data_IF_299427044833
#
_entry.id   IF_299427044833
#
_cell.length_a   1.000
_cell.length_b   1.000
_cell.length_c   1.000
_cell.angle_alpha   90.00
_cell.angle_beta   90.00
_cell.angle_gamma   90.00
#
_symmetry.space_group_name_H-M   'P 1'
#
loop_
_entity.id
_entity.type
_entity.pdbx_description
1 polymer ?
#
# COMPACT_ATOMS: atom_id res chain seq x y z
N UNK A 1 -7.00 -5.00 -2.12
CA UNK A 1 -8.20 -6.11 -1.76
C UNK A 1 -9.35 -5.70 -1.12
N UNK A 2 -9.97 -6.31 -1.50
CA UNK A 2 -11.66 -6.15 -0.76
C UNK A 2 -11.48 -6.27 0.59
N UNK A 3 -10.47 -6.94 1.51
CA UNK A 3 -10.43 -7.35 2.30
C UNK A 3 -10.09 -5.90 3.61
N UNK A 4 -9.43 -5.09 2.36
CA UNK A 4 -8.57 -3.95 4.03
C UNK A 4 -9.84 -2.82 3.64
N UNK A 5 -10.94 -3.16 2.61
CA UNK A 5 -12.01 -2.01 3.03
C UNK A 5 -12.45 -2.67 3.90
N UNK A 6 -13.11 -3.67 3.52
CA UNK A 6 -13.59 -4.81 5.18
C UNK A 6 -13.05 -4.71 6.12
N UNK A 7 -12.11 -4.36 6.69
CA UNK A 7 -11.76 -4.69 7.93
C UNK A 7 -11.47 -3.36 8.38
N UNK A 8 -11.27 -1.53 7.67
CA UNK A 8 -11.62 -0.38 7.94
C UNK A 8 -13.24 -0.60 8.44
N UNK A 9 -13.94 -0.91 8.02
CA UNK A 9 -15.38 -0.89 8.53
C UNK A 9 -15.51 -1.58 10.04
N UNK A 10 -14.24 -2.70 10.23
CA UNK A 10 -14.57 -3.38 11.62
C UNK A 10 -14.07 -2.34 12.09
N UNK A 11 -12.79 -1.53 11.89
CA UNK A 11 -12.20 -0.47 12.55
C UNK A 11 -13.13 0.26 13.11
N UNK A 12 -13.95 0.98 12.20
CA UNK A 12 -14.97 1.95 12.33
C UNK A 12 -16.07 1.49 13.08
N UNK A 13 -16.42 0.43 13.15
CA UNK A 13 -17.80 -0.04 14.17
C UNK A 13 -17.02 -0.35 15.69
N UNK A 14 -15.81 -0.78 15.95
CA UNK A 14 -15.16 -1.01 17.13
C UNK A 14 -14.03 0.86 17.36
N UNK A 15 -14.44 1.45 16.27
CA UNK A 15 -14.20 2.61 17.04
C UNK A 15 -15.80 3.32 17.99
N UNK A 16 -16.64 3.31 16.94
CA UNK A 16 -17.80 3.90 17.82
C UNK A 16 -18.42 2.84 19.01
N UNK A 17 -17.91 1.73 19.02
CA UNK A 17 -18.41 1.03 19.91
C UNK A 17 -17.44 1.91 21.57
N UNK A 18 -16.02 1.79 21.03
CA UNK A 18 -15.29 2.49 22.23
C UNK A 18 -15.11 3.59 22.43
N UNK A 19 -16.49 4.46 22.20
CA UNK A 19 -16.37 5.78 21.49
C UNK A 19 -15.16 6.67 21.46
N UNK A 20 -14.38 6.27 20.23
CA UNK A 20 -13.23 7.00 19.96
C UNK A 20 -13.90 7.70 18.52
N UNK A 21 -15.00 7.47 18.11
CA UNK A 21 -15.87 8.17 17.24
C UNK A 21 -17.40 8.27 17.55
N UNK A 22 -18.05 10.07 17.15
CA UNK A 22 -18.91 10.22 17.16
C UNK A 22 -20.45 9.29 16.35
N UNK A 23 -19.30 9.33 15.29
CA UNK A 23 -20.60 9.09 13.54
C UNK A 23 -20.22 7.81 13.17
N UNK A 24 -21.25 6.82 12.44
CA UNK A 24 -20.90 5.41 11.60
C UNK A 24 -20.89 6.08 10.08
N UNK A 25 -21.08 7.13 10.02
CA UNK A 25 -20.65 7.89 8.52
C UNK A 25 -19.38 8.19 8.67
N UNK A 26 -18.63 7.70 6.97
CA UNK A 26 -17.32 7.99 6.54
C UNK A 26 -17.82 9.47 5.84
N UNK A 27 -16.77 10.53 6.62
CA UNK A 27 -16.64 11.75 5.74
C UNK A 27 -15.21 11.72 4.97
N UNK A 28 -15.88 11.52 3.81
CA UNK A 28 -14.86 11.32 2.63
C UNK A 28 -14.89 12.30 2.03
N UNK A 29 -13.34 13.19 1.37
CA UNK A 29 -13.05 14.03 0.46
C UNK A 29 -13.06 13.57 -0.89
N UNK A 30 -14.22 14.29 -1.87
CA UNK A 30 -14.15 14.13 -3.05
C UNK A 30 -12.98 14.40 -3.97
N UNK A 31 -12.01 14.70 -3.18
CA UNK A 31 -10.49 14.74 -3.77
C UNK A 31 -10.24 13.58 -3.89
N UNK A 32 -10.69 12.51 -3.48
CA UNK A 32 -10.16 10.61 -3.62
C UNK A 32 -10.42 10.34 -4.46
N UNK A 33 -11.68 11.03 -5.26
CA UNK A 33 -12.23 10.02 -6.79
C UNK A 33 -11.71 10.29 -7.30
N UNK A 34 -10.48 11.18 -7.96
CA UNK A 34 -9.95 11.15 -8.85
C UNK A 34 -8.76 10.60 -9.10
N UNK A 35 -8.43 10.24 -8.08
CA UNK A 35 -7.26 8.64 -8.10
C UNK A 35 -7.71 7.15 -8.01
N UNK A 36 -8.96 7.48 -7.34
CA UNK A 36 -9.35 6.14 -7.51
C UNK A 36 -10.08 5.60 -8.93
N UNK A 37 -10.50 6.88 -9.71
CA UNK A 37 -10.63 6.76 -10.97
C UNK A 37 -9.54 6.40 -12.20
N UNK A 38 -8.44 6.88 -11.45
CA UNK A 38 -6.93 6.35 -12.47
C UNK A 38 -6.59 4.66 -11.97
N UNK A 39 -6.67 4.57 -10.35
CA UNK A 39 -6.64 2.90 -10.37
C UNK A 39 -7.25 2.13 -11.26
N UNK A 40 -9.08 2.48 -11.53
CA UNK A 40 -9.92 1.48 -12.08
C UNK A 40 -9.75 1.56 -13.60
N UNK A 41 -8.86 2.41 -14.20
CA UNK A 41 -8.28 2.49 -15.75
C UNK A 41 -6.86 1.85 -16.14
N UNK A 42 -6.42 2.19 -14.68
CA UNK A 42 -5.03 2.03 -15.60
C UNK A 42 -4.51 0.75 -14.68
N UNK A 43 -5.07 -0.02 -13.70
CA UNK A 43 -5.02 -1.51 -13.50
C UNK A 43 -5.24 -2.20 -14.41
N UNK A 44 -6.00 -2.69 -15.09
CA UNK A 44 -6.84 -3.49 -15.97
C UNK A 44 -5.52 -3.22 -17.39
N UNK A 45 -5.17 -2.16 -17.56
CA UNK A 45 -4.14 -1.91 -18.81
C UNK A 45 -2.79 -2.35 -18.37
N UNK A 46 -2.72 -2.92 -17.11
CA UNK A 46 -1.40 -3.62 -16.88
C UNK A 46 -1.18 -5.12 -17.32
N UNK A 47 -2.23 -5.32 -17.64
CA UNK A 47 -2.62 -6.87 -18.63
C UNK A 47 -2.05 -6.85 -20.00
N UNK A 48 -1.92 -5.60 -20.84
CA UNK A 48 -2.09 -5.30 -22.17
C UNK A 48 -0.54 -5.59 -22.88
N UNK A 49 0.70 -4.61 -22.28
CA UNK A 49 1.11 -5.64 -22.64
C UNK A 49 1.88 -6.78 -22.22
N UNK A 50 0.93 -7.95 -21.44
CA UNK A 50 1.03 -9.33 -21.13
C UNK A 50 0.76 -10.08 -22.76
N UNK A 51 -0.16 -9.01 -23.43
CA UNK A 51 -0.71 -10.16 -24.41
C UNK A 51 0.37 -9.45 -25.75
N UNK A 52 1.44 -8.77 -25.64
CA UNK A 52 2.24 -8.17 -26.87
C UNK A 52 3.51 -8.32 -26.82
N UNK A 53 4.25 -9.21 -27.33
CA UNK A 53 5.30 -9.69 -27.26
C UNK A 53 6.43 -8.61 -27.66
N UNK A 54 5.89 -7.34 -27.85
CA UNK A 54 6.52 -6.32 -28.37
C UNK A 54 7.35 -5.30 -27.10
N UNK A 55 8.61 -5.34 -27.42
CA UNK A 55 9.30 -4.46 -26.32
C UNK A 55 8.71 -2.96 -26.57
N UNK A 56 8.44 -2.44 -27.80
CA UNK A 56 8.15 -1.13 -27.86
C UNK A 56 7.18 -1.15 -27.31
N UNK A 57 6.20 -1.52 -27.08
CA UNK A 57 4.36 -1.74 -26.33
C UNK A 57 5.34 -1.66 -24.24
N UNK A 58 6.21 -2.21 -24.32
CA UNK A 58 6.12 -2.27 -23.06
C UNK A 58 6.95 -1.19 -22.05
N UNK A 59 7.43 -0.33 -23.13
CA UNK A 59 8.24 1.06 -23.18
C UNK A 59 6.66 1.89 -22.90
N UNK A 60 6.01 1.77 -23.61
CA UNK A 60 5.02 2.83 -24.28
C UNK A 60 4.35 2.58 -22.78
N UNK A 61 3.85 1.81 -22.72
CA UNK A 61 3.27 1.53 -21.04
C UNK A 61 3.91 2.19 -19.89
N UNK A 62 5.10 1.23 -19.82
CA UNK A 62 5.63 1.93 -18.70
C UNK A 62 5.62 3.51 -18.37
N UNK A 63 5.55 4.48 -19.82
CA UNK A 63 6.14 5.83 -19.48
C UNK A 63 4.70 6.51 -19.04
N UNK A 64 3.66 5.73 -19.93
CA UNK A 64 2.30 6.19 -18.74
C UNK A 64 1.86 5.80 -18.00
N UNK A 65 1.86 4.69 -17.54
CA UNK A 65 2.35 4.66 -15.86
C UNK A 65 3.08 5.14 -14.63
N UNK A 66 4.52 5.51 -15.40
CA UNK A 66 5.30 6.80 -15.07
C UNK A 66 4.73 7.91 -14.81
N UNK A 67 3.71 7.95 -15.94
CA UNK A 67 3.46 9.34 -16.17
C UNK A 67 2.03 9.87 -15.23
N UNK A 68 1.20 8.78 -15.45
CA UNK A 68 0.92 8.53 -14.21
C UNK A 68 0.42 8.99 -12.53
N UNK A 69 1.70 8.08 -12.67
CA UNK A 69 2.16 8.21 -11.42
C UNK A 69 3.10 9.90 -10.85
N UNK A 70 3.21 10.51 -11.78
CA UNK A 70 3.42 11.46 -11.49
C UNK A 70 2.83 12.78 -11.62
N UNK A 71 1.51 12.28 -11.86
CA UNK A 71 0.43 13.40 -12.05
C UNK A 71 -0.83 13.24 -11.36
N UNK A 72 -0.54 11.83 -10.27
CA UNK A 72 -1.29 11.96 -9.33
C UNK A 72 -0.22 12.61 -8.23
N UNK A 73 1.02 12.21 -8.07
CA UNK A 73 1.81 13.46 -7.11
C UNK A 73 1.73 14.59 -7.37
N UNK A 74 1.44 15.13 -8.57
CA UNK A 74 1.49 16.28 -8.81
C UNK A 74 0.18 17.08 -8.06
N UNK A 75 -0.81 16.29 -8.46
CA UNK A 75 -2.44 16.78 -8.46
C UNK A 75 -2.86 16.90 -6.74
N UNK A 76 -1.92 15.68 -6.06
CA UNK A 76 -1.87 15.74 -4.82
C UNK A 76 -1.36 16.82 -3.67
N UNK A 77 0.08 17.17 -4.44
CA UNK A 77 0.83 18.35 -3.93
C UNK A 77 -0.22 19.26 -4.11
N UNK A 78 -0.77 19.55 -5.24
CA UNK A 78 -1.29 20.95 -5.42
C UNK A 78 -2.58 21.28 -4.79
N UNK A 79 -3.21 19.84 -4.03
CA UNK A 79 -4.47 19.73 -3.48
C UNK A 79 -4.26 20.22 -1.62
N UNK A 80 -3.10 20.62 -1.31
CA UNK A 80 -2.99 21.10 -0.31
C UNK A 80 -3.51 19.60 1.26
N UNK A 81 -3.79 18.60 0.37
CA UNK A 81 -4.27 17.49 1.24
C UNK A 81 -2.72 16.84 2.00
N UNK A 82 -1.70 17.16 1.51
CA UNK A 82 -0.23 17.49 2.23
C UNK A 82 -0.75 17.84 3.80
N UNK A 83 -1.59 19.19 3.53
CA UNK A 83 -1.76 19.80 4.56
C UNK A 83 -2.46 19.26 5.97
N UNK A 84 -3.65 18.53 5.56
CA UNK A 84 -4.26 17.54 5.78
C UNK A 84 -3.43 16.50 7.08
N UNK A 85 -2.32 15.93 5.79
CA UNK A 85 -1.85 14.72 6.80
C UNK A 85 -0.67 15.32 7.98
N UNK A 86 -0.17 16.53 7.34
CA UNK A 86 1.10 16.88 8.41
C UNK A 86 0.75 17.51 9.70
N UNK A 87 -0.79 18.07 9.65
CA UNK A 87 -1.73 18.72 10.81
C UNK A 87 -2.52 17.45 11.73
N UNK A 88 -2.25 16.25 11.08
CA UNK A 88 -3.21 14.85 11.71
C UNK A 88 -2.03 14.67 12.80
N UNK A 89 -0.99 14.39 12.99
CA UNK A 89 -0.36 14.23 14.05
C UNK A 89 0.75 14.24 13.79
N UNK A 90 1.86 14.92 14.99
CA UNK A 90 2.80 15.04 15.32
C UNK A 90 3.57 13.15 15.48
N UNK A 91 4.61 13.28 15.27
CA UNK A 91 5.78 12.35 15.50
C UNK A 91 5.48 11.82 16.44
N UNK A 92 5.44 10.17 16.76
CA UNK A 92 5.16 9.79 17.96
C UNK A 92 6.30 9.98 18.85
N UNK A 93 7.64 9.98 18.47
CA UNK A 93 8.84 10.15 19.35
C UNK A 93 8.35 11.75 19.91
N UNK A 94 8.18 12.70 19.60
CA UNK A 94 7.52 13.88 19.61
C UNK A 94 6.59 13.91 21.42
N UNK A 95 5.29 12.70 20.74
CA UNK A 95 4.81 12.42 22.19
C UNK A 95 5.80 11.88 23.34
N UNK A 96 6.47 11.14 23.08
CA UNK A 96 7.46 10.45 24.09
C UNK A 96 8.41 11.10 24.78
N UNK A 97 8.86 12.13 23.51
CA UNK A 97 9.70 13.33 24.40
C UNK A 97 9.54 15.20 24.07
N UNK A 98 8.59 15.17 24.93
CA UNK A 98 7.75 16.50 24.90
C UNK A 98 8.75 17.48 24.69
N UNK A 99 9.72 17.67 25.34
CA UNK A 99 10.92 19.07 25.26
C UNK A 99 11.38 19.23 23.98
N UNK A 100 11.48 18.44 22.93
CA UNK A 100 12.04 18.65 21.82
C UNK A 100 11.46 19.62 20.66
N UNK A 101 11.09 20.62 20.99
CA UNK A 101 10.42 21.42 20.36
C UNK A 101 11.13 21.97 18.98
N UNK A 102 12.49 22.26 19.02
CA UNK A 102 13.12 22.54 18.41
C UNK A 102 14.21 21.49 17.20
N UNK A 103 13.93 20.45 17.91
CA UNK A 103 14.35 19.01 17.30
C UNK A 103 13.19 17.86 16.16
N UNK A 104 12.22 18.55 16.05
CA UNK A 104 11.18 18.26 15.16
C UNK A 104 11.41 17.33 14.38
N UNK A 105 12.30 18.14 13.44
CA UNK A 105 12.51 17.24 12.22
C UNK A 105 13.21 15.84 12.38
N UNK A 106 14.77 16.30 13.30
CA UNK A 106 15.53 14.91 13.60
C UNK A 106 14.85 14.15 14.13
N UNK A 107 13.89 13.81 15.43
CA UNK A 107 12.94 13.37 15.49
C UNK A 107 12.10 12.31 14.39
N UNK A 108 11.95 13.31 13.91
CA UNK A 108 10.82 12.60 12.83
C UNK A 108 11.63 11.33 11.72
N UNK A 109 12.96 11.80 11.61
CA UNK A 109 13.87 11.57 10.49
C UNK A 109 14.35 9.67 11.30
N UNK A 110 14.51 10.31 12.75
CA UNK A 110 15.10 9.10 13.79
C UNK A 110 13.69 8.26 13.94
N UNK A 111 12.92 8.57 13.79
CA UNK A 111 11.42 7.60 13.94
C UNK A 111 11.32 7.09 12.66
N UNK A 112 11.13 7.42 11.55
CA UNK A 112 11.74 7.18 9.85
C UNK A 112 12.20 5.56 10.28
N UNK A 113 13.87 5.97 10.81
CA UNK A 113 15.26 5.18 10.35
C UNK A 113 14.86 3.98 11.44
N UNK A 114 13.75 4.02 12.41
CA UNK A 114 13.65 3.10 13.86
C UNK A 114 12.62 2.49 13.04
N UNK A 115 11.78 2.73 12.01
CA UNK A 115 10.69 2.31 11.49
C UNK A 115 10.62 1.31 10.61
N UNK A 116 11.91 2.12 9.73
CA UNK A 116 12.51 0.84 8.46
C UNK A 116 13.36 -0.37 9.28
N UNK A 117 14.10 0.29 10.21
CA UNK A 117 14.79 -0.65 10.50
C UNK A 117 14.15 -1.86 11.39
N UNK A 118 12.78 -1.92 12.35
CA UNK A 118 11.81 -2.39 12.84
C UNK A 118 11.21 -3.49 11.20
N UNK A 119 10.85 -2.83 10.65
CA UNK A 119 10.19 -3.27 9.19
C UNK A 119 11.25 -4.21 8.50
N UNK A 120 12.77 -3.76 8.63
CA UNK A 120 13.48 -4.92 8.37
C UNK A 120 13.89 -6.54 8.93
N UNK A 121 13.86 -6.26 10.10
CA UNK A 121 14.18 -6.86 11.29
C UNK A 121 12.92 -7.85 11.10
N UNK A 122 11.79 -7.39 11.12
CA UNK A 122 10.57 -7.91 11.14
C UNK A 122 10.44 -8.97 9.74
N UNK A 123 10.58 -8.06 8.20
CA UNK A 123 11.01 -9.32 7.36
C UNK A 123 11.99 -10.16 7.39
N UNK A 124 12.67 -10.37 7.64
CA UNK A 124 13.98 -11.06 7.75
C UNK A 124 13.72 -12.65 9.01
N UNK A 125 13.22 -12.06 9.86
CA UNK A 125 12.18 -12.97 10.98
C UNK A 125 10.82 -13.98 10.79
N UNK A 126 10.39 -12.94 9.57
CA UNK A 126 9.22 -13.53 8.78
C UNK A 126 10.09 -14.68 7.97
N UNK A 127 10.25 -14.21 6.88
CA UNK A 127 11.46 -15.27 5.83
C UNK A 127 11.96 -16.55 6.34
N UNK A 128 13.04 -16.55 7.74
CA UNK A 128 12.88 -17.59 8.63
C UNK A 128 12.15 -18.56 9.11
N UNK A 129 10.87 -17.80 9.40
CA UNK A 129 9.83 -18.42 9.70
C UNK A 129 9.18 -19.14 8.87
N UNK A 130 9.32 -18.54 7.63
CA UNK A 130 8.58 -19.25 6.51
C UNK A 130 9.78 -20.72 6.21
N UNK A 131 10.50 -20.26 6.02
CA UNK A 131 11.35 -22.03 5.78
C UNK A 131 11.37 -22.44 7.01
N UNK A 132 11.31 -22.40 7.95
CA UNK A 132 11.60 -23.16 8.98
C UNK A 132 9.70 -23.73 9.09
N UNK A 133 8.90 -23.70 8.90
CA UNK A 133 7.61 -24.48 8.43
C UNK A 133 7.31 -24.69 7.43
N UNK A 134 8.26 -24.50 6.48
CA UNK A 134 8.30 -25.29 5.06
C UNK A 134 8.89 -26.72 5.40
N UNK A 135 9.75 -26.54 5.87
CA UNK A 135 10.56 -28.58 6.61
C UNK A 135 9.76 -28.59 7.48
N UNK A 136 8.59 -28.63 8.30
CA UNK A 136 7.87 -29.21 8.66
C UNK A 136 6.44 -29.60 8.31
N UNK A 137 6.03 -29.02 7.38
CA UNK A 137 4.85 -29.34 6.09
C UNK A 137 4.82 -30.24 5.14
N UNK A 138 5.92 -30.26 4.98
CA UNK A 138 6.41 -30.66 3.71
C UNK A 138 5.89 -30.06 2.33
N UNK A 139 6.13 -28.81 2.41
CA UNK A 139 5.87 -27.68 1.04
C UNK A 139 7.45 -27.20 0.98
N UNK A 140 7.48 -27.16 -0.19
CA UNK A 140 9.01 -26.05 -0.57
C UNK A 140 9.12 -24.29 0.03
N UNK A 141 9.77 -23.98 0.66
CA UNK A 141 9.75 -22.93 0.98
C UNK A 141 9.04 -21.98 0.33
N UNK A 142 9.61 -21.86 -1.60
CA UNK A 142 9.01 -20.99 -1.85
C UNK A 142 7.68 -20.94 -2.13
N UNK A 143 6.76 -22.20 -2.28
CA UNK A 143 5.65 -22.59 -2.20
C UNK A 143 4.50 -21.77 -0.88
N UNK A 144 5.21 -21.97 -0.33
CA UNK A 144 4.86 -21.37 0.93
C UNK A 144 4.89 -19.89 1.66
N UNK A 145 6.24 -19.67 0.34
CA UNK A 145 6.32 -17.92 0.26
C UNK A 145 5.65 -17.35 -0.19
N UNK A 146 5.52 -17.72 -1.13
CA UNK A 146 4.37 -17.32 -2.27
C UNK A 146 2.95 -17.21 -1.63
N UNK A 147 2.39 -17.91 -0.76
CA UNK A 147 1.03 -17.75 -0.05
C UNK A 147 1.13 -17.00 1.10
N UNK A 148 2.20 -17.00 1.81
CA UNK A 148 2.37 -15.62 3.02
C UNK A 148 2.85 -14.28 2.89
N UNK A 149 3.65 -14.54 2.64
CA UNK A 149 4.18 -12.93 1.77
C UNK A 149 3.35 -11.95 1.38
N UNK A 150 2.35 -12.45 0.44
CA UNK A 150 1.27 -10.94 -0.06
C UNK A 150 0.60 -10.91 1.05
N UNK A 151 -0.13 -11.79 1.85
CA UNK A 151 -0.55 -11.48 2.65
C UNK A 151 0.34 -10.60 3.90
N UNK A 152 1.48 -11.10 4.48
CA UNK A 152 2.30 -10.45 5.61
C UNK A 152 2.56 -8.85 4.68
N UNK A 153 2.73 -8.39 3.64
CA UNK A 153 3.39 -7.16 3.38
C UNK A 153 1.84 -6.85 3.02
N UNK A 154 0.94 -7.20 3.11
CA UNK A 154 -0.49 -5.83 3.34
C UNK A 154 -0.98 -5.53 4.32
N UNK A 155 -1.00 -6.55 5.83
CA UNK A 155 -0.78 -6.10 6.86
C UNK A 155 0.24 -4.30 7.45
N UNK A 156 0.88 -4.24 7.48
CA UNK A 156 1.92 -2.75 7.41
C UNK A 156 0.57 -1.47 6.91
N UNK A 157 0.28 -1.61 5.69
CA UNK A 157 -0.34 -1.28 4.88
C UNK A 157 -1.46 -1.31 5.26
N UNK A 158 -2.27 -2.12 5.20
CA UNK A 158 -3.56 -1.74 6.20
C UNK A 158 -4.03 -1.40 7.31
N UNK A 159 -2.98 -1.64 8.04
CA UNK A 159 -2.82 -1.05 9.27
C UNK A 159 -2.91 0.55 9.99
N UNK A 160 -2.80 1.18 8.76
CA UNK A 160 -2.29 2.39 8.70
C UNK A 160 -3.44 3.42 8.66
N UNK A 161 -4.53 2.66 7.66
CA UNK A 161 -5.90 2.87 6.94
C UNK A 161 -6.64 2.49 8.83
N UNK A 162 -6.83 1.64 9.13
CA UNK A 162 -7.00 0.77 10.26
C UNK A 162 -7.16 1.85 11.17
N UNK A 163 -5.73 1.91 11.96
CA UNK A 163 -5.64 3.22 12.92
C UNK A 163 -6.17 4.47 12.72
N UNK A 164 -6.31 5.05 11.41
CA UNK A 164 -7.15 6.42 10.35
C UNK A 164 -8.63 6.26 11.04
N UNK A 165 -8.69 4.88 10.63
CA UNK A 165 -10.53 4.81 10.43
C UNK A 165 -10.78 4.61 11.88
N UNK A 166 -9.85 4.22 13.01
CA UNK A 166 -10.43 3.81 13.97
C UNK A 166 -10.27 5.13 15.46
N UNK A 167 -9.63 6.33 14.86
CA UNK A 167 -9.79 7.73 14.74
C UNK A 167 -10.70 8.69 14.50
N UNK A 168 -11.80 8.17 13.73
CA UNK A 168 -12.70 9.22 13.42
C UNK A 168 -11.71 10.02 11.88
N UNK A 169 -11.25 9.34 10.97
CA UNK A 169 -10.15 10.44 10.49
C UNK A 169 -10.35 9.53 9.18
N UNK A 170 -11.48 9.20 8.39
CA UNK A 170 -11.90 9.07 7.70
C UNK A 170 -11.22 9.28 5.75
N UNK A 171 -10.60 10.32 5.81
CA UNK A 171 -10.15 11.13 4.00
C UNK A 171 -8.70 10.35 3.99
N UNK A 172 -7.92 10.03 5.63
CA UNK A 172 -6.74 9.57 5.70
C UNK A 172 -6.47 8.11 5.44
N UNK A 173 -7.99 7.32 5.86
CA UNK A 173 -7.86 6.29 6.10
C UNK A 173 -8.16 5.34 4.69
N UNK A 174 -8.89 6.54 3.85
CA UNK A 174 -9.18 5.95 2.59
C UNK A 174 -8.17 6.30 1.68
N UNK A 175 -7.58 7.28 1.98
CA UNK A 175 -6.23 8.44 0.91
C UNK A 175 -5.48 7.29 1.08
N UNK A 176 -4.56 6.62 2.01
CA UNK A 176 -3.73 5.53 2.68
C UNK A 176 -3.99 4.17 1.85
N UNK A 177 -5.58 3.97 1.77
CA UNK A 177 -5.65 2.20 0.92
C UNK A 177 -5.59 3.21 -0.31
N UNK A 178 -5.80 3.76 -1.09
CA UNK A 178 -6.45 4.29 -2.62
C UNK A 178 -4.66 4.61 -2.98
N UNK A 179 -4.00 5.67 -2.41
CA UNK A 179 -2.07 5.94 -2.46
C UNK A 179 -1.95 4.45 -2.65
N UNK A 180 -1.70 3.63 -2.13
CA UNK A 180 -1.11 2.08 -2.12
C UNK A 180 -1.31 1.89 -3.21
N UNK A 181 -3.01 1.41 -3.76
CA UNK A 181 -3.23 1.43 -5.06
C UNK A 181 -2.77 1.56 -6.23
N UNK A 182 -2.57 3.03 -6.39
CA UNK A 182 -1.96 3.61 -7.64
C UNK A 182 -0.55 3.59 -7.81
N UNK A 183 -0.26 3.32 -6.39
CA UNK A 183 1.62 2.72 -6.47
C UNK A 183 1.47 1.42 -6.81
N UNK A 184 0.31 0.58 -6.77
CA UNK A 184 0.70 -0.74 -7.72
C UNK A 184 -0.14 -1.02 -8.59
N UNK A 185 -0.96 -0.22 -8.84
CA UNK A 185 -1.66 -0.05 -10.38
C UNK A 185 -0.48 1.16 -11.35
N UNK A 186 0.54 1.67 -10.75
CA UNK A 186 1.39 2.60 -11.96
C UNK A 186 3.34 2.61 -12.09
N UNK A 187 3.41 2.54 -10.60
CA UNK A 187 4.67 2.50 -9.89
C UNK A 187 5.50 1.36 -10.51
N UNK A 188 4.88 0.57 -9.86
CA UNK A 188 5.69 -1.00 -9.80
C UNK A 188 5.35 -1.52 -11.28
N UNK A 189 4.71 -1.59 -12.00
CA UNK A 189 4.16 -1.72 -13.13
C UNK A 189 5.48 -1.20 -14.47
N UNK A 190 5.26 0.38 -14.02
CA UNK A 190 6.55 0.73 -14.96
C UNK A 190 7.97 0.58 -14.74
N UNK A 191 8.23 0.73 -13.52
CA UNK A 191 9.54 -0.21 -13.40
C UNK A 191 9.87 -1.27 -13.56
N UNK A 192 8.57 -2.14 -13.74
CA UNK A 192 9.00 -4.36 -13.83
C UNK A 192 9.16 -3.89 -14.98
N UNK A 193 8.11 -3.31 -16.06
CA UNK A 193 8.15 -3.12 -18.16
C UNK A 193 9.37 -2.30 -18.67
N UNK A 194 10.10 -1.80 -17.49
CA UNK A 194 11.24 -0.87 -18.14
C UNK A 194 12.40 -1.47 -17.77
N UNK A 195 12.59 -2.53 -16.88
CA UNK A 195 14.36 -3.17 -16.19
C UNK A 195 13.80 -4.53 -16.71
N UNK A 196 12.79 -5.16 -16.56
CA UNK A 196 12.37 -6.59 -17.21
C UNK A 196 12.02 -6.94 -18.15
N UNK A 197 12.68 -7.63 -19.28
CA UNK A 197 12.64 -8.17 -20.54
C UNK A 197 11.06 -9.91 -19.76
N UNK A 198 10.16 -9.20 -19.89
CA UNK A 198 8.75 -9.83 -19.84
C UNK A 198 8.69 -11.50 -20.91
N UNK A 199 9.00 -12.41 -20.67
CA UNK A 199 8.83 -13.47 -21.02
C UNK A 199 7.46 -14.07 -20.65
N UNK A 200 6.14 -14.15 -21.09
CA UNK A 200 5.21 -14.52 -20.41
C UNK A 200 5.36 -16.26 -20.70
N UNK A 201 4.91 -16.68 -19.56
CA UNK A 201 4.46 -18.03 -19.56
C UNK A 201 2.93 -18.65 -19.01
N UNK A 202 2.81 -19.93 -19.37
CA UNK A 202 1.41 -19.71 -18.63
C UNK A 202 1.09 -20.03 -17.19
N UNK A 203 2.14 -20.03 -16.91
CA UNK A 203 2.33 -20.16 -15.06
C UNK A 203 2.42 -19.36 -14.28
N UNK A 204 2.52 -18.10 -14.86
CA UNK A 204 2.43 -16.75 -14.69
C UNK A 204 1.46 -16.44 -14.92
N UNK A 205 0.35 -16.52 -16.05
CA UNK A 205 -0.88 -16.36 -15.94
C UNK A 205 -1.47 -16.72 -14.93
N UNK A 206 -1.52 -17.97 -14.67
CA UNK A 206 -2.12 -18.81 -14.10
C UNK A 206 -2.18 -18.31 -12.26
N UNK A 207 -0.90 -18.09 -12.17
CA UNK A 207 -0.13 -17.08 -10.58
C UNK A 207 -1.33 -15.78 -10.46
N UNK A 208 -1.30 -15.16 -11.59
CA UNK A 208 -1.82 -13.84 -11.26
C UNK A 208 -3.29 -13.96 -11.23
N UNK A 209 -4.16 -14.55 -12.28
CA UNK A 209 -5.42 -15.58 -11.61
C UNK A 209 -5.90 -15.76 -10.36
N UNK A 210 -4.92 -16.88 -9.63
CA UNK A 210 -4.94 -17.14 -8.55
C UNK A 210 -4.82 -16.37 -7.33
N UNK A 211 -3.73 -15.49 -7.51
CA UNK A 211 -3.41 -14.29 -7.14
C UNK A 211 -4.53 -13.39 -6.74
N UNK A 212 -5.55 -12.90 -8.03
CA UNK A 212 -6.56 -11.87 -8.29
C UNK A 212 -7.45 -12.67 -7.40
N UNK A 213 -7.94 -13.54 -7.38
CA UNK A 213 -8.93 -14.61 -6.56
C UNK A 213 -8.64 -14.42 -5.36
N UNK A 214 -7.45 -14.59 -4.72
CA UNK A 214 -7.34 -14.63 -3.29
C UNK A 214 -7.07 -13.04 -2.66
N UNK A 215 -6.97 -12.04 -3.45
CA UNK A 215 -6.87 -10.75 -3.27
C UNK A 215 -8.12 -9.87 -3.01
#
# INVERSE_FOLDING_TARGET
>A
SSLSYGLVGVAILLGLLLKKRTSGHMNVDKSLATPFLLVTILFPLTLVPAFTDSVIVNYIFAAIFLGAFVYYIWTMYKRKNAEQIENAEVPYFCRIIPKASKGRMALAVLQLLVAIGLLYIGSEKMVGTVQALSQGIGLSALALALIIVPAATAIPETSTALIWGFKGRDTLSLGSLVGEKILYSTFYPALALFLISWSYDIHILLSVIATTIIS
#
